data_IF_960318861009
#
_entry.id   IF_960318861009
#
_cell.length_a   1.000
_cell.length_b   1.000
_cell.length_c   1.000
_cell.angle_alpha   90.00
_cell.angle_beta   90.00
_cell.angle_gamma   90.00
#
_symmetry.space_group_name_H-M   'P 1'
#
loop_
_entity.id
_entity.type
_entity.pdbx_description
1 polymer ?
#
# COMPACT_ATOMS: atom_id res chain seq x y z
N UNK A 1 30.37 7.98 -28.30
CA UNK A 1 28.81 6.97 -27.72
C UNK A 1 28.78 7.30 -26.73
N UNK A 2 27.81 8.19 -26.16
CA UNK A 2 27.00 7.95 -24.77
C UNK A 2 26.92 6.60 -24.26
N UNK A 3 27.94 6.39 -23.61
CA UNK A 3 27.87 4.92 -22.69
C UNK A 3 26.61 5.08 -21.71
N UNK A 4 25.44 4.56 -22.26
CA UNK A 4 24.20 4.22 -21.53
C UNK A 4 24.12 3.79 -20.25
N UNK A 5 24.98 4.59 -19.25
CA UNK A 5 25.02 3.74 -17.67
C UNK A 5 23.90 3.92 -17.26
N UNK A 6 22.56 3.37 -17.23
CA UNK A 6 21.57 3.54 -16.46
C UNK A 6 21.67 3.59 -15.16
N UNK A 7 22.56 4.36 -14.46
CA UNK A 7 22.74 4.49 -12.78
C UNK A 7 21.27 4.99 -12.04
N UNK A 8 20.51 3.43 -11.95
CA UNK A 8 19.61 3.14 -10.44
C UNK A 8 20.04 3.48 -9.32
N UNK A 9 19.44 4.12 -8.43
CA UNK A 9 20.00 4.41 -6.75
C UNK A 9 19.08 3.15 -6.35
N UNK A 10 19.28 2.02 -6.56
CA UNK A 10 18.94 0.52 -5.77
C UNK A 10 18.58 1.36 -4.03
N UNK A 11 19.77 1.63 -3.45
CA UNK A 11 19.34 2.60 -2.32
C UNK A 11 17.98 3.09 -2.16
N UNK A 12 17.41 3.98 -3.19
CA UNK A 12 16.26 4.80 -3.36
C UNK A 12 15.09 3.98 -3.52
N UNK A 13 14.88 2.62 -3.97
CA UNK A 13 14.07 1.80 -3.90
C UNK A 13 13.67 0.98 -3.30
N UNK A 14 14.99 -0.04 -2.77
CA UNK A 14 14.78 0.08 -1.24
C UNK A 14 14.34 0.90 0.24
N UNK A 15 14.61 1.97 -0.01
CA UNK A 15 14.03 2.73 0.75
C UNK A 15 12.51 3.14 0.20
N UNK A 16 12.12 3.41 -0.72
CA UNK A 16 10.70 3.28 -1.22
C UNK A 16 10.18 2.76 -1.02
N UNK A 17 10.21 1.26 -1.04
CA UNK A 17 9.05 0.00 -1.22
C UNK A 17 9.22 0.05 0.61
N UNK A 18 10.35 0.56 1.33
CA UNK A 18 10.21 0.53 2.98
C UNK A 18 9.14 1.44 3.52
N UNK A 19 9.44 2.37 2.54
CA UNK A 19 8.31 4.06 2.98
C UNK A 19 7.13 3.58 2.69
N UNK A 20 6.87 2.45 1.53
CA UNK A 20 5.44 2.52 1.24
C UNK A 20 4.80 1.17 2.00
N UNK A 21 5.26 0.50 2.93
CA UNK A 21 5.35 -0.51 3.94
C UNK A 21 4.83 0.14 4.80
N UNK A 22 5.44 1.26 5.34
CA UNK A 22 5.36 1.57 6.48
C UNK A 22 3.55 2.72 6.15
N UNK A 23 3.31 3.40 5.24
CA UNK A 23 2.23 3.70 4.50
C UNK A 23 1.28 3.09 4.76
N UNK A 24 1.02 1.68 4.26
CA UNK A 24 0.61 0.63 4.16
C UNK A 24 -0.20 0.73 5.70
N UNK A 25 0.93 -0.21 6.87
CA UNK A 25 0.84 -0.04 7.89
C UNK A 25 -0.03 0.93 8.89
N UNK A 26 0.40 2.06 8.75
CA UNK A 26 -0.09 3.53 9.16
C UNK A 26 -1.71 3.97 8.40
N UNK A 27 -2.28 3.39 7.46
CA UNK A 27 -3.39 3.48 6.74
C UNK A 27 -4.25 2.41 7.75
N UNK A 28 -3.87 1.59 7.45
CA UNK A 28 -4.56 0.39 8.53
C UNK A 28 -4.93 0.59 9.94
N UNK A 29 -3.85 1.01 10.39
CA UNK A 29 -4.10 1.58 11.95
C UNK A 29 -5.33 2.95 11.87
N UNK A 30 -5.31 3.81 11.00
CA UNK A 30 -6.21 4.54 10.73
C UNK A 30 -7.73 4.20 10.97
N UNK A 31 -7.58 3.40 9.90
CA UNK A 31 -9.14 2.48 9.55
C UNK A 31 -8.99 2.03 10.78
N UNK A 32 -8.54 1.17 11.60
CA UNK A 32 -9.04 0.92 12.92
C UNK A 32 -9.24 1.46 14.58
N UNK A 33 -8.80 2.64 13.97
CA UNK A 33 -9.14 3.53 14.78
C UNK A 33 -10.63 4.13 14.36
N UNK A 34 -10.80 4.60 12.63
CA UNK A 34 -12.05 5.33 12.74
C UNK A 34 -12.85 3.86 12.33
N UNK A 35 -13.22 3.05 12.65
CA UNK A 35 -13.86 1.83 12.80
C UNK A 35 -14.70 1.71 14.09
N UNK A 36 -13.46 1.83 15.20
CA UNK A 36 -13.90 2.13 16.76
C UNK A 36 -14.47 3.83 16.38
N UNK A 37 -14.93 4.96 16.17
CA UNK A 37 -14.86 5.67 16.23
C UNK A 37 -16.54 5.76 15.80
N UNK A 38 -16.77 5.03 14.52
CA UNK A 38 -18.38 5.12 13.86
C UNK A 38 -18.46 3.97 15.23
N UNK A 39 -18.07 3.00 15.40
CA UNK A 39 -19.18 2.25 16.86
C UNK A 39 -19.29 3.19 17.90
N UNK A 40 -18.64 4.13 18.29
CA UNK A 40 -18.97 5.02 19.34
C UNK A 40 -20.02 5.76 19.10
N UNK A 41 -19.78 6.12 17.48
CA UNK A 41 -20.60 6.93 17.09
C UNK A 41 -22.74 6.17 16.65
N UNK A 42 -22.81 4.93 16.37
CA UNK A 42 -23.59 4.44 16.29
C UNK A 42 -24.61 4.55 17.66
N UNK A 43 -23.56 4.52 19.33
CA UNK A 43 -24.33 4.53 20.29
C UNK A 43 -24.86 5.93 20.28
N UNK A 44 -24.61 7.09 19.44
CA UNK A 44 -25.38 8.01 19.52
C UNK A 44 -26.30 8.29 18.64
N UNK A 45 -26.60 7.63 17.09
CA UNK A 45 -27.53 7.64 16.31
C UNK A 45 -28.67 6.28 16.91
N UNK A 46 -28.71 5.54 18.04
CA UNK A 46 -29.65 4.82 18.32
C UNK A 46 -29.47 3.34 17.82
N UNK A 47 -27.87 3.20 18.21
CA UNK A 47 -27.19 1.97 18.31
C UNK A 47 -27.11 1.31 17.21
N UNK A 48 -26.76 0.16 17.34
CA UNK A 48 -26.26 -0.78 16.02
C UNK A 48 -26.97 -1.35 15.56
N UNK A 49 -28.39 -1.26 15.47
CA UNK A 49 -29.92 -1.81 14.92
C UNK A 49 -29.88 -0.53 14.14
N UNK A 50 -30.01 0.30 13.88
CA UNK A 50 -29.94 1.75 12.94
C UNK A 50 -29.53 1.26 11.55
N UNK A 51 -30.77 0.90 10.79
CA UNK A 51 -30.78 0.93 9.65
C UNK A 51 -29.56 2.00 8.69
N UNK A 52 -29.04 3.18 9.22
CA UNK A 52 -28.69 4.26 8.42
C UNK A 52 -27.14 3.88 9.04
N UNK A 53 -26.83 3.52 10.29
CA UNK A 53 -25.60 2.44 10.89
C UNK A 53 -25.11 1.89 10.08
N UNK A 54 -25.87 0.85 9.40
CA UNK A 54 -25.67 -0.18 9.32
C UNK A 54 -25.25 -0.41 7.75
N UNK A 55 -25.87 0.48 6.98
CA UNK A 55 -25.57 0.99 5.57
C UNK A 55 -24.01 2.28 5.29
N UNK A 56 -23.58 2.89 6.28
CA UNK A 56 -22.43 2.97 6.53
C UNK A 56 -21.45 2.68 7.21
N UNK A 57 -21.62 1.37 8.18
CA UNK A 57 -20.48 0.34 8.35
C UNK A 57 -19.95 -0.02 7.21
N UNK A 58 -21.34 -0.84 6.26
CA UNK A 58 -20.87 -1.30 5.04
C UNK A 58 -20.07 -0.33 3.77
N UNK A 59 -20.70 0.80 3.57
CA UNK A 59 -19.68 1.39 2.75
C UNK A 59 -18.05 1.61 3.18
N UNK A 60 -18.18 1.74 4.58
CA UNK A 60 -16.84 2.13 5.29
C UNK A 60 -15.93 1.09 4.90
N UNK A 61 -16.37 -0.75 5.51
CA UNK A 61 -15.65 -1.59 5.33
C UNK A 61 -15.83 -1.68 4.03
N UNK A 62 -16.17 -1.65 2.78
CA UNK A 62 -15.98 -1.68 1.42
C UNK A 62 -14.81 -0.87 1.12
N UNK A 63 -14.87 0.24 1.59
CA UNK A 63 -13.71 1.58 1.51
C UNK A 63 -12.84 0.96 1.81
N UNK A 64 -12.87 0.34 3.21
CA UNK A 64 -11.01 0.01 3.91
C UNK A 64 -10.70 -1.13 2.74
N UNK A 65 -11.48 -2.09 2.25
CA UNK A 65 -11.22 -3.16 2.02
C UNK A 65 -10.59 -2.65 0.31
N UNK A 66 -11.06 -1.82 -0.40
CA UNK A 66 -10.45 -1.30 -1.02
C UNK A 66 -8.98 -0.56 -1.46
N UNK A 67 -8.66 0.10 -0.33
CA UNK A 67 -7.76 1.24 0.26
C UNK A 67 -6.82 -0.03 0.36
N UNK A 68 -7.47 -1.44 1.02
CA UNK A 68 -6.06 -1.79 1.68
C UNK A 68 -5.65 -2.86 0.61
N UNK A 69 -6.48 -3.56 -0.23
CA UNK A 69 -5.92 -3.98 -1.78
C UNK A 69 -5.16 -3.05 -2.42
N UNK A 70 -5.29 -1.85 -2.96
CA UNK A 70 -4.21 -1.31 -3.72
C UNK A 70 -3.34 -0.50 -3.13
N UNK A 71 -3.46 -0.75 -1.33
CA UNK A 71 -1.66 -0.09 -1.28
C UNK A 71 -0.68 -1.88 -0.85
N UNK A 72 -1.93 -2.76 -0.99
CA UNK A 72 -1.25 -4.50 -1.24
C UNK A 72 -0.69 -4.35 -2.32
N UNK A 73 -1.54 -3.92 -3.36
CA UNK A 73 -0.91 -4.59 -4.75
C UNK A 73 0.34 -3.22 -5.43
N UNK A 74 0.13 -2.15 -4.70
CA UNK A 74 1.22 -0.95 -4.83
C UNK A 74 2.20 -1.36 -4.28
N UNK A 75 2.37 -2.25 -3.09
CA UNK A 75 3.82 -2.51 -2.80
C UNK A 75 4.33 -4.02 -3.65
N UNK A 76 3.38 -4.78 -3.76
CA UNK A 76 3.89 -5.83 -4.53
C UNK A 76 4.70 -5.42 -5.84
N UNK A 77 3.86 -4.58 -6.53
CA UNK A 77 4.30 -3.81 -8.33
C UNK A 77 5.45 -3.17 -7.64
N UNK A 78 5.90 -2.47 -6.80
CA UNK A 78 7.35 -1.94 -6.26
C UNK A 78 8.27 -3.08 -6.20
N UNK A 79 7.59 -4.24 -5.24
CA UNK A 79 8.95 -5.20 -5.37
C UNK A 79 9.09 -6.22 -6.10
N UNK A 80 8.10 -6.23 -7.30
CA UNK A 80 8.42 -6.86 -9.11
C UNK A 80 9.27 -5.84 -9.86
N UNK A 81 9.14 -4.75 -9.71
CA UNK A 81 9.78 -3.65 -10.46
C UNK A 81 11.79 -3.47 -9.78
N UNK A 82 11.69 -3.81 -8.39
CA UNK A 82 13.18 -3.97 -7.76
C UNK A 82 13.35 -5.84 -8.41
N UNK A 83 12.73 -6.05 -8.25
CA UNK A 83 13.55 -8.11 -9.02
C UNK A 83 13.74 -7.55 -10.50
N UNK A 84 12.96 -7.08 -11.28
CA UNK A 84 13.20 -6.83 -13.02
C UNK A 84 13.86 -6.03 -13.06
N UNK A 85 14.54 -5.36 -12.08
CA UNK A 85 15.96 -4.51 -12.46
C UNK A 85 16.99 -4.86 -12.29
N UNK A 86 16.83 -5.57 -11.14
CA UNK A 86 17.92 -6.63 -10.31
C UNK A 86 18.57 -7.85 -11.57
N UNK A 87 17.75 -8.56 -11.90
CA UNK A 87 17.85 -9.37 -12.94
C UNK A 87 18.20 -8.68 -14.19
N UNK A 88 17.78 -7.40 -14.77
CA UNK A 88 18.70 -7.21 -15.85
C UNK A 88 20.01 -6.56 -15.79
N UNK A 89 20.26 -6.04 -14.17
CA UNK A 89 21.90 -5.29 -14.24
C UNK A 89 22.23 -7.06 -14.05
N UNK A 90 22.30 -8.00 -13.54
CA UNK A 90 22.99 -9.56 -13.23
C UNK A 90 22.90 -9.51 -15.39
N UNK A 91 22.17 -9.36 -16.15
CA UNK A 91 22.27 -10.00 -17.45
C UNK A 91 23.11 -9.05 -17.96
N UNK A 92 23.23 -7.80 -18.02
CA UNK A 92 23.83 -7.20 -18.08
C UNK A 92 25.29 -6.59 -17.99
N UNK A 93 25.48 -6.10 -16.89
CA UNK A 93 26.74 -7.23 -15.89
C UNK A 93 27.63 -7.92 -16.83
N UNK A 94 26.66 -9.46 -17.23
CA UNK A 94 27.53 -10.69 -17.57
C UNK A 94 27.68 -10.42 -18.77
N UNK A 95 27.31 -9.38 -19.60
CA UNK A 95 27.75 -8.85 -20.99
C UNK A 95 29.19 -7.84 -21.23
N UNK A 96 29.54 -7.25 -19.84
CA UNK A 96 30.71 -6.67 -19.92
C UNK A 96 31.76 -7.33 -18.91
N UNK A 97 31.59 -8.70 -18.75
CA UNK A 97 32.68 -9.32 -17.64
C UNK A 97 32.99 -10.10 -19.40
#
# INVERSE_FOLDING_TARGET
>A
MADGQQIWNFPGITASADGIRKATTMVAAEESQIKGNLTTLASIWGGASSDTYQALQLRWNTKSEAVNQALTNLANAIDQAAMDMASTESKVGARFV
#
